data_IF_035287603617
#
_entry.id   IF_035287603617
#
_cell.length_a   1.000
_cell.length_b   1.000
_cell.length_c   1.000
_cell.angle_alpha   90.00
_cell.angle_beta   90.00
_cell.angle_gamma   90.00
#
_symmetry.space_group_name_H-M   'P 1'
#
loop_
_entity.id
_entity.type
_entity.pdbx_description
1 polymer ?
#
# COMPACT_ATOMS: atom_id res chain seq x y z
N UNK A 1 9.71 6.77 1.93
CA UNK A 1 9.46 6.61 0.50
C UNK A 1 8.33 6.91 0.33
N UNK A 2 8.36 7.59 -1.25
CA UNK A 2 7.22 7.81 -1.76
C UNK A 2 5.83 7.56 -1.79
N UNK A 3 4.97 8.23 -2.38
CA UNK A 3 3.23 7.82 -2.59
C UNK A 3 2.68 7.83 -3.96
N UNK A 4 2.13 7.12 -4.29
CA UNK A 4 1.44 6.33 -5.95
C UNK A 4 2.84 5.04 -5.93
N UNK A 5 1.84 4.34 -7.21
CA UNK A 5 2.56 3.41 -7.91
C UNK A 5 3.95 4.28 -8.77
N UNK A 6 3.71 5.22 -9.01
CA UNK A 6 4.52 6.04 -10.05
C UNK A 6 5.69 6.91 -9.38
N UNK A 7 5.40 7.15 -7.61
CA UNK A 7 6.26 7.67 -6.94
C UNK A 7 6.25 9.68 -6.96
N UNK A 8 5.02 9.68 -7.63
CA UNK A 8 4.57 11.23 -8.03
C UNK A 8 4.24 12.59 -7.06
N UNK A 9 4.49 11.67 -5.72
CA UNK A 9 4.08 12.45 -4.26
C UNK A 9 5.50 12.21 -3.54
N UNK A 10 6.10 12.84 -2.79
CA UNK A 10 7.42 13.02 -2.10
C UNK A 10 7.21 12.27 -1.04
N UNK A 11 6.03 12.35 -0.58
CA UNK A 11 5.55 12.36 1.21
C UNK A 11 4.08 12.32 1.32
N UNK A 12 3.41 11.79 2.15
CA UNK A 12 2.41 11.53 2.98
C UNK A 12 1.42 12.58 2.74
N UNK A 13 1.64 14.27 2.75
CA UNK A 13 1.57 15.84 2.91
C UNK A 13 1.35 15.84 1.49
N UNK A 14 2.15 15.73 0.18
CA UNK A 14 1.67 15.64 -0.88
C UNK A 14 0.94 14.90 -1.46
N UNK A 15 0.55 13.29 -1.11
CA UNK A 15 -0.36 12.33 -1.58
C UNK A 15 -1.74 12.99 -0.66
N UNK A 16 -1.95 13.64 0.17
CA UNK A 16 -2.95 13.69 0.63
C UNK A 16 -3.86 14.93 -0.29
N UNK A 17 -2.99 15.71 -0.51
CA UNK A 17 -3.51 16.60 -1.38
C UNK A 17 -4.20 16.11 -2.58
N UNK A 18 -4.04 15.74 -3.51
CA UNK A 18 -4.07 14.65 -4.48
C UNK A 18 -5.75 14.38 -4.79
N UNK A 19 -6.21 13.44 -4.06
CA UNK A 19 -7.28 12.98 -3.94
C UNK A 19 -8.61 14.03 -4.06
N UNK A 20 -8.42 14.68 -2.87
CA UNK A 20 -9.17 15.97 -2.01
C UNK A 20 -9.83 16.72 -3.35
N UNK A 21 -8.69 17.41 -4.85
CA UNK A 21 -9.21 17.56 -5.88
C UNK A 21 -8.97 17.48 -7.09
N UNK A 22 -8.96 15.88 -6.75
CA UNK A 22 -9.07 15.09 -7.95
C UNK A 22 -10.41 14.68 -8.50
N UNK A 23 -10.90 15.23 -9.69
CA UNK A 23 -12.12 15.05 -10.56
C UNK A 23 -13.20 13.57 -9.92
N UNK A 24 -11.92 12.91 -10.40
CA UNK A 24 -12.79 11.14 -10.62
C UNK A 24 -12.14 10.58 -9.24
N UNK A 25 -12.08 11.09 -7.90
CA UNK A 25 -12.08 10.77 -6.49
C UNK A 25 -13.06 11.54 -5.55
N UNK A 26 -12.69 12.44 -5.05
CA UNK A 26 -13.27 13.87 -3.88
C UNK A 26 -13.69 14.51 -4.71
N UNK A 27 -13.32 15.03 -5.76
CA UNK A 27 -14.28 15.95 -6.58
C UNK A 27 -13.93 17.42 -5.82
N UNK A 28 -13.70 18.01 -5.11
CA UNK A 28 -13.43 19.30 -4.93
C UNK A 28 -12.56 20.27 -5.77
N UNK A 29 -13.44 20.98 -5.66
CA UNK A 29 -13.00 22.32 -6.87
C UNK A 29 -11.47 23.28 -7.02
N UNK A 30 -11.00 23.34 -5.55
CA UNK A 30 -9.87 23.97 -5.24
C UNK A 30 -9.79 23.83 -3.63
N UNK A 31 -8.61 24.12 -3.48
CA UNK A 31 -7.77 24.40 -2.21
C UNK A 31 -8.70 25.39 -1.19
N UNK A 32 -9.25 26.09 -2.24
CA UNK A 32 -9.76 27.56 -1.46
C UNK A 32 -11.78 26.71 -1.20
N UNK A 33 -11.62 26.09 -1.98
CA UNK A 33 -12.99 25.74 -1.53
C UNK A 33 -13.45 24.90 -0.40
N UNK A 34 -12.13 23.60 -0.26
CA UNK A 34 -11.99 23.29 0.99
C UNK A 34 -11.97 23.69 1.74
N UNK A 35 -10.76 24.85 2.07
CA UNK A 35 -11.00 25.18 3.79
C UNK A 35 -12.02 26.34 3.60
N UNK A 36 -12.92 26.88 2.78
CA UNK A 36 -14.67 27.32 2.93
C UNK A 36 -15.13 26.37 3.79
N UNK A 37 -15.08 25.34 3.17
CA UNK A 37 -15.80 24.34 3.09
C UNK A 37 -15.94 23.67 4.84
N UNK A 38 -14.53 23.43 5.18
CA UNK A 38 -14.25 23.42 6.61
C UNK A 38 -14.76 24.08 7.52
N UNK A 39 -13.87 25.36 7.48
CA UNK A 39 -14.00 26.68 7.66
C UNK A 39 -15.74 27.34 7.96
N UNK A 40 -16.72 26.74 7.59
CA UNK A 40 -18.09 26.55 8.02
C UNK A 40 -18.59 25.58 9.12
N UNK A 41 -17.51 24.71 9.25
CA UNK A 41 -17.94 24.22 10.63
C UNK A 41 -17.07 24.48 12.00
N UNK A 42 -17.51 25.10 12.82
CA UNK A 42 -16.96 25.99 13.82
C UNK A 42 -15.84 24.78 15.03
N UNK A 43 -16.33 23.54 15.07
CA UNK A 43 -15.71 22.57 15.33
C UNK A 43 -14.14 22.54 15.05
N UNK A 44 -13.98 22.39 13.89
CA UNK A 44 -12.99 22.41 13.13
C UNK A 44 -11.81 23.43 12.66
N UNK A 45 -12.78 24.57 13.19
CA UNK A 45 -12.01 26.14 13.05
C UNK A 45 -10.88 26.00 14.65
N UNK A 46 -11.87 25.49 15.68
CA UNK A 46 -10.88 25.70 17.17
C UNK A 46 -9.82 24.19 17.03
N UNK A 47 -10.36 23.27 16.19
CA UNK A 47 -8.83 22.27 16.08
C UNK A 47 -8.15 22.62 15.57
N UNK A 48 -7.94 23.28 14.31
CA UNK A 48 -7.04 23.72 13.50
C UNK A 48 -6.24 24.55 14.12
N UNK A 49 -7.09 25.67 15.06
CA UNK A 49 -6.20 26.89 15.22
C UNK A 49 -5.38 26.16 16.76
N UNK A 50 -5.95 25.06 17.85
CA UNK A 50 -5.53 24.81 18.53
C UNK A 50 -4.02 23.41 18.12
N UNK A 51 -4.10 23.03 16.99
CA UNK A 51 -3.17 21.80 16.36
C UNK A 51 -1.91 23.06 15.56
N UNK A 52 -2.43 24.26 14.98
CA UNK A 52 -1.43 24.84 14.73
C UNK A 52 -1.14 26.22 15.16
N UNK A 53 -1.37 26.58 16.36
CA UNK A 53 -0.57 27.94 16.90
C UNK A 53 0.16 29.06 16.41
N UNK A 54 1.01 28.41 15.65
CA UNK A 54 1.98 29.64 15.08
C UNK A 54 1.71 30.02 13.82
N UNK A 55 0.66 29.24 13.26
CA UNK A 55 0.33 29.99 11.60
C UNK A 55 -0.57 30.92 11.79
N UNK A 56 -0.64 31.50 11.14
CA UNK A 56 -1.68 33.28 10.80
C UNK A 56 -2.69 32.47 10.19
N UNK A 57 -2.81 31.11 9.55
CA UNK A 57 -3.81 30.82 8.90
C UNK A 57 -3.86 29.21 9.19
N UNK A 58 -3.90 28.71 10.17
CA UNK A 58 -4.32 27.42 10.51
C UNK A 58 -5.03 26.67 9.90
N UNK A 59 -6.38 26.86 9.87
CA UNK A 59 -6.98 26.21 8.58
C UNK A 59 -6.41 26.49 7.34
N UNK A 60 -5.53 26.01 6.57
CA UNK A 60 -5.43 26.33 5.13
C UNK A 60 -4.85 24.43 4.61
N UNK A 61 -5.35 24.21 3.48
CA UNK A 61 -5.10 23.01 2.89
C UNK A 61 -3.64 22.48 2.97
N UNK A 62 -3.06 23.07 3.23
CA UNK A 62 -1.90 22.59 3.85
C UNK A 62 -2.04 21.72 5.21
N UNK A 63 -2.03 22.35 5.77
CA UNK A 63 -2.34 21.79 7.53
C UNK A 63 -3.76 20.96 7.11
N UNK A 64 -4.87 20.82 6.56
CA UNK A 64 -5.63 19.77 6.06
C UNK A 64 -4.93 18.67 5.69
N UNK A 65 -3.71 18.88 4.49
CA UNK A 65 -3.01 17.54 4.40
C UNK A 65 -2.19 17.36 5.02
N UNK A 66 -1.68 17.83 6.34
CA UNK A 66 -0.83 17.59 7.36
C UNK A 66 -1.79 16.67 8.54
N UNK A 67 -2.82 16.93 8.99
CA UNK A 67 -3.41 16.62 9.80
C UNK A 67 -4.11 15.36 9.12
N UNK A 68 -4.30 14.67 7.74
CA UNK A 68 -4.27 13.62 7.48
C UNK A 68 -3.50 12.44 7.17
N UNK A 69 -2.02 13.47 6.42
CA UNK A 69 -0.21 12.72 6.91
C UNK A 69 -0.36 12.39 8.46
N UNK A 70 -0.68 13.13 9.53
CA UNK A 70 -0.65 12.45 10.82
C UNK A 70 -1.50 11.56 11.03
N UNK A 71 -2.58 11.49 10.87
CA UNK A 71 -3.50 10.50 11.34
C UNK A 71 -3.44 9.03 10.41
N UNK A 72 -2.61 9.32 8.95
CA UNK A 72 -2.10 7.84 7.96
C UNK A 72 -0.53 7.16 9.06
N UNK A 73 0.04 8.32 9.64
CA UNK A 73 1.39 7.93 10.27
C UNK A 73 0.59 6.66 11.71
N UNK A 74 -0.27 7.01 12.33
CA UNK A 74 -0.49 5.87 13.27
C UNK A 74 -1.47 4.87 12.49
N UNK A 75 -1.69 4.89 11.52
CA UNK A 75 -2.42 3.51 10.97
C UNK A 75 -1.11 2.36 10.75
N UNK A 76 -0.59 2.02 11.84
CA UNK A 76 0.18 0.64 11.99
C UNK A 76 -0.46 -0.45 11.74
N UNK A 77 0.01 -1.24 11.01
CA UNK A 77 -0.53 -2.68 11.16
C UNK A 77 0.58 -4.03 11.53
N UNK A 78 0.41 -3.91 13.03
CA UNK A 78 1.02 -5.13 13.19
C UNK A 78 0.33 -6.69 12.78
N UNK A 79 1.39 -7.42 12.61
CA UNK A 79 0.73 -8.67 12.34
C UNK A 79 1.13 -10.29 13.26
N UNK A 80 0.90 -11.37 12.69
CA UNK A 80 1.49 -12.32 13.52
C UNK A 80 2.78 -12.50 13.51
N UNK A 81 3.28 -11.92 11.89
CA UNK A 81 4.83 -12.20 11.92
C UNK A 81 5.68 -11.04 12.54
N UNK A 82 5.17 -9.49 12.92
CA UNK A 82 5.69 -9.43 13.94
C UNK A 82 5.76 -10.21 15.14
N UNK A 83 4.90 -10.67 15.87
CA UNK A 83 4.88 -11.07 17.31
C UNK A 83 6.41 -12.41 17.23
N UNK A 84 6.26 -13.05 15.83
CA UNK A 84 7.31 -14.41 15.66
C UNK A 84 8.55 -13.21 15.39
N UNK A 85 8.34 -12.63 15.03
CA UNK A 85 10.00 -12.21 14.49
C UNK A 85 10.96 -11.34 15.73
N UNK A 86 9.55 -11.14 17.11
CA UNK A 86 9.98 -10.57 18.19
C UNK A 86 10.26 -11.37 19.67
N UNK A 87 10.24 -12.50 18.92
CA UNK A 87 10.52 -13.73 19.88
C UNK A 87 9.56 -14.61 20.05
N UNK A 88 8.11 -14.73 19.78
CA UNK A 88 7.01 -15.60 20.04
C UNK A 88 6.62 -16.43 18.91
N UNK A 89 8.09 -17.54 19.58
CA UNK A 89 8.03 -18.89 18.31
C UNK A 89 6.41 -19.37 17.76
N UNK A 90 5.40 -19.32 18.82
CA UNK A 90 4.17 -19.76 18.74
C UNK A 90 2.85 -18.75 17.37
N UNK A 91 3.75 -17.78 17.49
CA UNK A 91 2.84 -16.89 16.77
C UNK A 91 2.62 -17.08 14.95
N UNK A 92 3.65 -17.63 14.62
CA UNK A 92 3.57 -18.67 13.17
C UNK A 92 3.49 -19.78 13.37
N UNK A 93 2.63 -20.51 12.59
CA UNK A 93 2.35 -22.22 11.81
C UNK A 93 3.44 -22.54 11.81
N UNK A 94 3.88 -23.78 11.83
CA UNK A 94 4.59 -24.64 10.76
C UNK A 94 4.69 -24.61 9.11
N UNK A 95 3.12 -24.09 8.73
CA UNK A 95 2.92 -24.39 7.17
C UNK A 95 3.17 -22.63 7.14
N UNK A 96 3.03 -21.63 8.01
CA UNK A 96 2.88 -20.62 7.70
C UNK A 96 4.83 -19.97 7.45
N UNK A 97 5.50 -20.40 8.58
CA UNK A 97 7.17 -20.65 8.44
C UNK A 97 7.50 -21.39 7.33
N UNK A 98 7.37 -22.13 6.55
CA UNK A 98 7.56 -23.34 5.48
C UNK A 98 7.30 -22.38 4.11
N UNK A 99 5.60 -21.50 4.24
CA UNK A 99 5.47 -20.26 3.58
C UNK A 99 6.43 -19.43 3.17
N UNK A 100 7.20 -18.73 4.20
CA UNK A 100 8.12 -17.77 4.28
C UNK A 100 9.90 -18.19 3.59
N UNK A 101 10.29 -19.36 3.78
CA UNK A 101 10.99 -20.24 3.27
C UNK A 101 10.76 -20.31 1.87
N UNK A 102 9.46 -20.72 1.69
CA UNK A 102 9.21 -21.03 -0.26
C UNK A 102 9.31 -19.52 -0.52
N UNK A 103 9.15 -18.34 -0.07
CA UNK A 103 8.86 -16.82 -0.33
C UNK A 103 10.22 -16.45 -0.70
N UNK A 104 11.29 -16.77 0.16
CA UNK A 104 12.45 -16.37 0.10
C UNK A 104 13.21 -17.17 -1.04
N UNK A 105 13.29 -18.57 -1.19
CA UNK A 105 13.42 -19.08 -2.06
C UNK A 105 12.95 -19.24 -3.31
N UNK A 106 11.78 -18.62 -3.45
CA UNK A 106 11.49 -18.07 -4.88
C UNK A 106 11.58 -16.99 -5.41
N UNK A 107 13.13 -16.36 -4.52
CA UNK A 107 13.36 -14.81 -5.04
C UNK A 107 12.50 -14.16 -4.30
N UNK A 108 10.92 -13.81 -3.92
CA UNK A 108 10.42 -12.54 -3.78
C UNK A 108 11.04 -11.77 -2.81
N UNK A 109 11.78 -11.93 -2.10
CA UNK A 109 12.59 -11.20 -0.60
C UNK A 109 13.56 -10.48 -1.69
N UNK A 110 14.09 -10.86 -2.22
CA UNK A 110 14.58 -9.26 -3.22
C UNK A 110 14.34 -7.89 -3.27
N UNK A 111 13.02 -7.59 -3.36
CA UNK A 111 11.73 -6.60 -3.42
C UNK A 111 11.32 -6.48 -2.51
N UNK A 112 10.63 -7.80 -1.62
CA UNK A 112 9.97 -7.72 -0.93
C UNK A 112 10.28 -7.36 0.42
N UNK A 113 11.05 -6.87 0.75
CA UNK A 113 11.97 -6.72 2.05
C UNK A 113 11.69 -5.26 3.07
N UNK A 114 12.25 -5.72 4.27
CA UNK A 114 12.01 -4.75 5.28
C UNK A 114 10.94 -4.98 6.02
N UNK A 115 10.16 -3.86 7.08
CA UNK A 115 9.58 -3.64 7.80
C UNK A 115 8.30 -3.83 6.92
N UNK A 116 8.20 -3.54 5.65
CA UNK A 116 6.44 -3.42 5.15
C UNK A 116 6.99 -4.50 4.00
N UNK A 117 7.88 -5.36 3.91
CA UNK A 117 8.07 -6.02 2.84
C UNK A 117 7.22 -5.61 1.88
N UNK A 118 8.97 -4.50 1.13
CA UNK A 118 8.61 -4.01 0.35
C UNK A 118 8.19 -2.27 0.45
N UNK A 119 7.74 -1.02 -0.29
CA UNK A 119 7.48 0.02 -0.29
C UNK A 119 8.53 0.94 0.04
N UNK A 120 10.02 0.45 -0.12
CA UNK A 120 11.28 1.27 0.05
C UNK A 120 12.43 1.38 -1.38
N UNK A 121 11.48 0.70 -2.66
CA UNK A 121 12.15 0.91 -3.93
C UNK A 121 11.37 0.91 -5.00
N UNK A 122 11.69 1.11 -6.46
CA UNK A 122 11.07 1.19 -7.49
C UNK A 122 11.90 -0.66 -8.11
N UNK A 123 10.77 -0.99 -9.02
CA UNK A 123 11.53 -2.44 -9.86
C UNK A 123 10.40 -2.14 -11.36
N UNK A 124 10.90 -2.25 -12.23
CA UNK A 124 10.37 -2.66 -13.99
C UNK A 124 9.48 -3.44 -13.67
N UNK A 125 8.26 -3.29 -13.83
CA UNK A 125 7.02 -4.45 -14.33
C UNK A 125 7.36 -5.30 -14.73
N UNK A 126 7.80 -6.82 -15.36
CA UNK A 126 8.00 -8.01 -16.17
C UNK A 126 9.24 -7.25 -16.28
N UNK A 127 9.98 -7.20 -14.92
CA UNK A 127 11.82 -7.12 -15.20
C UNK A 127 12.63 -9.02 -16.04
N UNK A 128 11.70 -9.95 -15.87
CA UNK A 128 12.59 -11.10 -16.54
C UNK A 128 11.72 -11.23 -17.71
N UNK A 129 10.13 -11.70 -17.63
CA UNK A 129 9.40 -11.69 -18.48
C UNK A 129 8.72 -10.56 -18.76
N UNK A 130 8.20 -9.91 -20.11
CA UNK A 130 7.51 -9.08 -20.10
C UNK A 130 5.98 -9.00 -19.47
N UNK A 131 5.98 -7.75 -18.79
CA UNK A 131 4.09 -7.97 -18.55
C UNK A 131 3.46 -6.92 -19.46
N UNK A 132 2.06 -7.13 -20.05
CA UNK A 132 1.62 -5.87 -21.38
C UNK A 132 1.09 -5.01 -20.25
N UNK A 133 1.55 -3.98 -20.00
CA UNK A 133 0.76 -2.81 -19.92
C UNK A 133 0.68 -1.71 -20.41
N UNK A 134 -0.50 -0.65 -20.33
CA UNK A 134 -0.69 0.81 -21.20
C UNK A 134 -0.02 1.25 -20.36
N UNK A 135 -0.09 1.65 -18.95
CA UNK A 135 1.02 2.27 -18.22
C UNK A 135 2.32 2.30 -18.03
N UNK A 136 2.59 3.40 -18.50
CA UNK A 136 4.09 3.96 -18.10
C UNK A 136 4.84 3.74 -17.05
N UNK A 137 4.28 3.56 -16.26
CA UNK A 137 4.60 3.56 -14.63
C UNK A 137 5.67 5.31 -14.19
N UNK A 138 6.84 5.21 -14.05
CA UNK A 138 6.92 6.41 -13.37
C UNK A 138 7.79 7.41 -14.68
N UNK A 139 7.97 6.49 -16.25
CA UNK A 139 8.50 7.50 -16.84
C UNK A 139 7.22 8.06 -17.05
N UNK A 140 6.05 8.77 -16.59
CA UNK A 140 5.06 9.35 -16.57
C UNK A 140 5.21 10.76 -16.00
N UNK A 141 6.16 10.73 -14.84
CA UNK A 141 6.83 11.64 -14.11
C UNK A 141 7.77 11.73 -14.25
N UNK A 142 9.00 11.11 -14.83
CA UNK A 142 10.23 11.66 -14.61
C UNK A 142 10.39 11.87 -16.58
N UNK A 143 9.76 11.56 -17.55
CA UNK A 143 10.38 11.30 -19.03
C UNK A 143 11.54 10.53 -18.97
N UNK A 144 12.27 9.72 -17.81
CA UNK A 144 13.27 9.15 -18.52
C UNK A 144 13.02 7.94 -18.89
N UNK A 145 13.17 7.54 -20.29
CA UNK A 145 13.35 6.45 -20.77
C UNK A 145 13.74 4.91 -19.84
N UNK A 146 14.55 5.00 -18.87
CA UNK A 146 14.84 4.31 -17.65
C UNK A 146 14.02 3.83 -16.45
N UNK A 147 12.81 4.76 -16.52
CA UNK A 147 11.69 4.74 -15.22
C UNK A 147 11.05 4.18 -16.31
N UNK A 148 10.69 3.34 -17.09
CA UNK A 148 9.67 3.07 -18.17
C UNK A 148 9.28 1.34 -17.60
N UNK A 149 8.01 1.86 -17.22
CA UNK A 149 7.15 0.47 -16.93
C UNK A 149 8.12 0.31 -14.79
N UNK A 150 8.42 1.42 -14.31
CA UNK A 150 9.02 0.96 -12.99
C UNK A 150 7.97 1.58 -12.20
N UNK A 151 7.97 0.97 -10.88
CA UNK A 151 6.23 1.27 -10.26
C UNK A 151 7.55 0.86 -8.40
N UNK A 152 6.67 1.71 -8.04
CA UNK A 152 7.15 1.34 -6.80
C UNK A 152 6.78 -0.17 -5.73
N UNK A 153 7.82 -0.49 -5.46
CA UNK A 153 7.32 -2.31 -4.97
C UNK A 153 6.37 -1.79 -3.81
N UNK A 154 5.14 -2.62 -4.29
CA UNK A 154 3.73 -2.44 -3.16
C UNK A 154 4.14 -2.86 -1.63
N UNK A 155 4.10 -2.65 -0.81
CA UNK A 155 4.09 -3.04 1.04
C UNK A 155 3.18 -4.79 0.45
N UNK A 156 3.44 -5.40 1.43
CA UNK A 156 2.55 -6.61 1.54
C UNK A 156 1.97 -6.87 2.78
N UNK A 157 2.37 -6.21 3.41
CA UNK A 157 1.14 -5.96 4.43
C UNK A 157 -0.23 -5.97 4.48
N UNK A 158 -1.19 -6.40 4.95
CA UNK A 158 -2.25 -6.93 4.24
C UNK A 158 -2.99 -7.30 3.41
N UNK A 159 -1.68 -7.19 2.37
CA UNK A 159 -2.30 -8.15 1.64
C UNK A 159 -3.24 -8.82 0.65
N UNK A 160 -3.25 -9.82 1.58
CA UNK A 160 -4.40 -11.28 1.97
C UNK A 160 -5.98 -10.42 1.70
N UNK A 161 -5.80 -9.01 2.21
CA UNK A 161 -7.54 -8.67 1.81
C UNK A 161 -7.44 -6.83 1.55
N UNK A 162 -6.09 -6.78 0.44
CA UNK A 162 -6.17 -5.61 -0.20
C UNK A 162 -6.24 -6.42 -1.69
N UNK A 163 -7.35 -6.76 -2.07
CA UNK A 163 -7.22 -7.40 -3.65
C UNK A 163 -8.84 -5.78 -4.19
N UNK A 164 -8.27 -5.79 -5.79
CA UNK A 164 -7.67 -6.07 -6.44
C UNK A 164 -5.92 -6.08 -6.33
N UNK A 165 -5.51 -6.83 -7.29
CA UNK A 165 -4.23 -6.52 -7.43
C UNK A 165 -3.51 -6.00 -8.23
N UNK A 166 -2.32 -5.71 -8.24
CA UNK A 166 -1.21 -4.82 -9.24
C UNK A 166 -2.11 -3.76 -9.27
N UNK A 167 -1.09 -2.32 -9.84
CA UNK A 167 -1.09 -1.36 -9.93
C UNK A 167 -2.69 -1.12 -11.23
N UNK A 168 -2.88 -1.93 -11.76
CA UNK A 168 -4.34 -1.56 -12.80
C UNK A 168 -5.28 -2.13 -12.09
N UNK A 169 -4.94 -2.96 -11.00
CA UNK A 169 -6.22 -3.93 -10.35
C UNK A 169 -6.68 -4.87 -11.27
N UNK A 170 -6.09 -5.27 -12.17
CA UNK A 170 -6.05 -6.19 -13.53
C UNK A 170 -6.50 -7.73 -12.54
N UNK A 171 -5.94 -8.11 -11.45
CA UNK A 171 -5.65 -9.41 -11.05
C UNK A 171 -6.63 -9.78 -9.51
N UNK A 172 -7.55 -10.03 -9.72
CA UNK A 172 -8.45 -10.71 -8.99
C UNK A 172 -8.04 -11.35 -7.56
N UNK A 173 -7.45 -12.47 -7.65
CA UNK A 173 -6.41 -13.64 -6.68
C UNK A 173 -5.03 -13.69 -6.41
N UNK A 174 -4.96 -13.33 -4.55
CA UNK A 174 -3.67 -13.24 -4.51
C UNK A 174 -2.83 -14.94 -5.05
N UNK A 175 -3.48 -15.62 -5.68
CA UNK A 175 -3.09 -16.62 -5.87
C UNK A 175 -2.51 -16.83 -7.37
N UNK A 176 -3.51 -15.66 -8.14
CA UNK A 176 -3.14 -15.38 -9.63
C UNK A 176 -1.68 -14.65 -9.59
N UNK A 177 -1.62 -13.70 -8.38
CA UNK A 177 -0.81 -12.24 -8.34
C UNK A 177 0.19 -13.21 -7.73
N UNK A 178 0.58 -14.20 -6.87
CA UNK A 178 1.89 -14.75 -6.92
C UNK A 178 2.29 -15.99 -8.41
N UNK A 179 1.35 -16.13 -8.86
CA UNK A 179 2.21 -17.08 -9.98
C UNK A 179 2.48 -15.88 -11.17
N UNK A 180 1.98 -14.43 -11.26
CA UNK A 180 2.15 -13.69 -12.16
C UNK A 180 3.52 -12.88 -11.88
N UNK A 181 3.63 -12.89 -10.48
CA UNK A 181 4.69 -12.13 -9.79
C UNK A 181 6.04 -12.81 -10.07
N UNK A 182 5.83 -14.55 -9.84
CA UNK A 182 6.81 -15.36 -10.18
C UNK A 182 7.47 -15.53 -11.47
N UNK A 183 6.41 -15.34 -12.08
CA UNK A 183 6.56 -15.49 -13.84
C UNK A 183 7.15 -14.02 -14.50
N UNK A 184 6.52 -13.18 -13.84
CA UNK A 184 7.32 -11.94 -14.79
C UNK A 184 8.34 -11.12 -14.13
N UNK A 185 8.76 -11.17 -12.72
CA UNK A 185 9.51 -10.67 -12.04
C UNK A 185 10.87 -11.43 -11.75
N UNK A 186 10.76 -12.84 -12.02
CA UNK A 186 12.35 -13.60 -11.36
C UNK A 186 12.44 -14.90 -12.43
N UNK A 187 10.97 -15.11 -13.20
CA UNK A 187 11.21 -15.79 -14.46
C UNK A 187 11.16 -17.48 -13.95
N UNK A 188 10.55 -17.37 -13.46
CA UNK A 188 9.97 -19.14 -12.37
C UNK A 188 8.79 -19.07 -12.47
N UNK A 189 8.44 -20.38 -12.83
CA UNK A 189 6.96 -20.84 -12.92
C UNK A 189 6.77 -22.07 -11.23
N UNK A 190 6.15 -21.30 -10.58
CA UNK A 190 5.68 -22.16 -9.54
C UNK A 190 4.57 -23.22 -9.25
N UNK A 191 4.74 -24.22 -8.70
CA UNK A 191 3.68 -25.01 -8.83
C UNK A 191 2.78 -24.77 -7.57
N UNK A 192 1.45 -25.47 -7.58
CA UNK A 192 0.43 -24.69 -6.91
C UNK A 192 0.72 -24.98 -5.32
N UNK A 193 1.40 -26.32 -4.99
CA UNK A 193 2.31 -26.46 -3.86
C UNK A 193 2.55 -24.95 -3.15
N UNK A 194 3.58 -24.45 -3.73
CA UNK A 194 4.61 -23.52 -3.56
C UNK A 194 3.74 -22.03 -3.93
N UNK A 195 2.98 -22.11 -4.37
CA UNK A 195 1.65 -20.97 -4.68
C UNK A 195 0.55 -20.83 -3.21
N UNK A 196 0.24 -22.04 -2.70
CA UNK A 196 -0.41 -22.31 -1.63
C UNK A 196 0.34 -21.97 -0.49
N UNK A 197 1.72 -22.29 -0.68
CA UNK A 197 2.41 -22.29 0.60
C UNK A 197 2.86 -20.48 0.81
N UNK A 198 2.97 -20.21 -0.04
CA UNK A 198 3.67 -18.34 -0.44
C UNK A 198 2.12 -17.55 0.47
N UNK A 199 0.81 -18.17 -0.56
CA UNK A 199 -0.62 -17.42 0.15
C UNK A 199 -0.34 -17.45 1.77
N UNK A 200 -0.45 -18.75 2.07
CA UNK A 200 -0.58 -19.17 3.55
C UNK A 200 0.62 -17.76 4.61
N UNK A 201 1.82 -17.89 3.84
CA UNK A 201 2.78 -16.97 4.75
C UNK A 201 2.32 -15.75 4.76
N UNK A 202 1.54 -15.19 3.37
CA UNK A 202 1.32 -13.56 3.02
C UNK A 202 0.28 -13.32 3.96
N UNK A 203 -0.78 -14.25 4.00
CA UNK A 203 -2.20 -14.34 4.96
C UNK A 203 -1.72 -13.75 6.53
N UNK A 204 -0.41 -14.44 7.16
CA UNK A 204 0.17 -14.08 8.20
C UNK A 204 0.72 -12.92 8.27
N UNK A 205 0.39 -11.94 7.09
CA UNK A 205 0.81 -10.32 7.38
C UNK A 205 -0.36 -9.13 7.47
N UNK A 206 -0.91 -10.27 7.51
CA UNK A 206 -2.49 -9.74 7.90
C UNK A 206 -2.80 -8.99 9.27
N UNK A 207 -2.70 -7.48 9.20
CA UNK A 207 -3.42 -7.39 10.87
C UNK A 207 -5.04 -7.97 11.55
N UNK A 208 -4.93 -8.38 12.21
CA UNK A 208 -5.51 -9.18 12.92
C UNK A 208 -7.16 -8.58 13.11
N UNK A 209 -6.96 -6.97 14.00
CA UNK A 209 -8.07 -6.48 14.12
C UNK A 209 -8.51 -6.12 12.63
N UNK A 210 -7.72 -6.16 11.58
CA UNK A 210 -8.88 -6.04 10.23
C UNK A 210 -9.81 -7.08 10.11
N UNK A 211 -8.78 -8.55 9.78
CA UNK A 211 -9.68 -9.69 9.94
C UNK A 211 -10.86 -9.44 10.77
N UNK A 212 -10.82 -9.12 11.84
CA UNK A 212 -12.30 -9.30 12.24
C UNK A 212 -12.89 -8.67 12.10
N UNK A 213 -12.82 -7.71 11.48
CA UNK A 213 -13.90 -6.76 10.59
C UNK A 213 -14.13 -7.07 9.56
N UNK A 214 -13.50 -7.59 8.46
CA UNK A 214 -13.82 -8.38 7.43
C UNK A 214 -15.06 -9.19 8.23
N UNK A 215 -14.67 -10.02 8.24
CA UNK A 215 -15.40 -11.35 8.37
C UNK A 215 -16.42 -10.85 9.36
N UNK A 216 -16.69 -9.89 9.98
CA UNK A 216 -18.48 -9.21 10.65
C UNK A 216 -18.71 -9.12 9.47
N UNK A 217 -19.00 -7.80 8.51
CA UNK A 217 -19.19 -6.97 7.36
C UNK A 217 -19.35 -8.17 6.10
N UNK A 218 -18.62 -9.25 6.33
CA UNK A 218 -19.46 -10.69 5.15
C UNK A 218 -20.39 -11.03 5.77
N UNK A 219 -20.37 -11.68 6.47
CA UNK A 219 -21.45 -12.15 8.00
C UNK A 219 -22.91 -11.59 7.69
N UNK A 220 -22.84 -9.61 7.74
CA UNK A 220 -23.74 -9.08 7.91
C UNK A 220 -24.30 -8.67 6.54
N UNK A 221 -23.73 -9.23 5.70
CA UNK A 221 -23.97 -9.06 3.99
C UNK A 221 -24.64 -10.95 3.19
N UNK A 222 -24.63 -11.27 3.57
CA UNK A 222 -25.55 -13.14 3.96
C UNK A 222 -26.35 -13.38 4.44
#
# INVERSE_FOLDING_TARGET
FVQFWDGRAEDLEAQAKGPVVNPIEMGMESPKAVEAKLGGVESYKAQFASAFPNDKRALSFNNVAKAIAAFERTLVSPSRYDKWISGDKAALTPQEQRGLHTFINAGCIACHSGTTFGGSMYQKLGLVNPYPSADAGRFAVTKDPADSLMFKVPSLRNVAVTWPYFHDGSVRTLKEAIRLMAWHQVGNKLNDNEVASIEIFLKSLTNEKITATHTKTIASKM
#
